data_IF_417656209365
#
_entry.id   IF_417656209365
#
_cell.length_a   1.000
_cell.length_b   1.000
_cell.length_c   1.000
_cell.angle_alpha   90.00
_cell.angle_beta   90.00
_cell.angle_gamma   90.00
#
_symmetry.space_group_name_H-M   'P 1'
#
loop_
_entity.id
_entity.type
_entity.pdbx_description
1 polymer ?
#
# COMPACT_ATOMS: atom_id res chain seq x y z
N UNK A 1 8.28 -18.14 34.40
CA UNK A 1 8.00 -18.90 33.27
C UNK A 1 6.90 -18.49 32.64
N UNK A 2 5.75 -18.37 33.13
CA UNK A 2 4.43 -18.19 32.73
C UNK A 2 4.24 -16.86 31.81
N UNK A 3 5.08 -15.77 32.11
CA UNK A 3 5.09 -14.32 32.36
C UNK A 3 5.37 -14.32 30.58
N UNK A 4 6.58 -15.27 30.05
CA UNK A 4 7.77 -14.67 28.83
C UNK A 4 7.13 -15.63 27.88
N UNK A 5 6.12 -16.53 28.05
CA UNK A 5 4.91 -17.07 27.24
C UNK A 5 4.18 -16.41 26.40
N UNK A 6 3.86 -15.61 27.51
CA UNK A 6 2.34 -14.64 27.24
C UNK A 6 2.64 -13.39 26.48
N UNK A 7 3.98 -12.75 26.37
CA UNK A 7 4.70 -12.02 25.48
C UNK A 7 5.08 -12.32 24.48
N UNK A 8 5.55 -14.01 23.80
CA UNK A 8 5.63 -14.00 23.33
C UNK A 8 4.27 -14.43 21.58
N UNK A 9 3.57 -14.75 22.67
CA UNK A 9 2.16 -14.89 22.00
C UNK A 9 1.47 -13.48 21.27
N UNK A 10 1.34 -12.69 22.18
CA UNK A 10 0.90 -11.19 21.99
C UNK A 10 2.06 -10.35 22.26
N UNK A 11 2.42 -10.31 21.14
CA UNK A 11 3.78 -9.27 21.09
C UNK A 11 3.15 -8.09 20.91
N UNK A 12 3.00 -6.07 21.00
CA UNK A 12 2.61 -5.48 21.06
C UNK A 12 2.62 -4.53 19.30
N UNK A 13 1.37 -3.93 19.24
CA UNK A 13 1.22 -3.61 17.47
C UNK A 13 2.56 -3.02 17.10
N UNK A 14 3.33 -2.25 17.83
CA UNK A 14 4.03 -1.36 17.43
C UNK A 14 5.56 -2.58 17.21
N UNK A 15 5.62 -3.41 18.20
CA UNK A 15 6.85 -4.30 17.68
C UNK A 15 6.47 -5.04 16.58
N UNK A 16 5.47 -5.79 16.10
CA UNK A 16 4.90 -6.30 14.82
C UNK A 16 5.28 -5.22 13.49
N UNK A 17 5.22 -4.04 13.39
CA UNK A 17 5.29 -3.51 12.75
C UNK A 17 6.42 -3.15 12.06
N UNK A 18 7.83 -2.84 13.27
CA UNK A 18 9.31 -2.80 12.87
C UNK A 18 9.51 -4.57 12.19
N UNK A 19 8.34 -5.15 12.30
CA UNK A 19 9.18 -6.70 12.14
C UNK A 19 9.37 -7.10 10.79
N UNK A 20 9.35 -7.15 9.99
CA UNK A 20 9.71 -7.85 8.70
C UNK A 20 8.89 -8.61 8.19
N UNK A 21 8.22 -8.63 7.41
CA UNK A 21 7.04 -8.93 6.79
C UNK A 21 6.99 -10.83 6.86
N UNK A 22 7.66 -11.61 6.71
CA UNK A 22 7.88 -12.50 6.85
C UNK A 22 8.20 -13.09 8.42
N UNK A 23 8.50 -12.44 9.45
CA UNK A 23 8.98 -12.71 10.44
C UNK A 23 8.06 -12.26 11.40
N UNK A 24 6.56 -11.86 11.29
CA UNK A 24 5.46 -11.32 11.80
C UNK A 24 5.05 -12.73 12.34
N UNK A 25 4.27 -12.65 13.85
CA UNK A 25 3.75 -13.73 14.37
C UNK A 25 2.54 -14.18 13.30
N UNK A 26 2.08 -13.82 12.63
CA UNK A 26 1.42 -13.78 11.26
C UNK A 26 1.74 -12.59 10.25
N UNK A 27 2.64 -14.22 9.02
CA UNK A 27 2.72 -13.17 8.18
C UNK A 27 1.76 -12.28 7.05
N UNK A 28 1.94 -11.27 6.66
CA UNK A 28 1.14 -10.43 6.06
C UNK A 28 1.40 -9.52 5.02
N UNK A 29 1.60 -9.14 3.81
CA UNK A 29 2.26 -8.33 2.76
C UNK A 29 2.22 -7.10 3.14
N UNK A 30 3.15 -5.95 2.90
CA UNK A 30 3.12 -4.61 3.09
C UNK A 30 2.69 -3.69 1.93
N UNK A 31 2.13 -4.52 1.22
CA UNK A 31 1.35 -4.00 -0.21
C UNK A 31 -0.20 -3.63 -0.26
N UNK A 32 -0.08 -2.21 -0.08
CA UNK A 32 -1.89 -1.93 -0.53
C UNK A 32 -2.58 -1.72 -1.79
N UNK A 33 -3.79 -1.86 -2.37
CA UNK A 33 -4.70 -0.92 -3.01
C UNK A 33 -5.03 0.15 -2.76
N UNK A 34 -4.74 1.30 -3.52
CA UNK A 34 -5.14 2.82 -2.85
C UNK A 34 -6.07 3.17 -4.57
N UNK A 35 -7.03 4.30 -4.31
CA UNK A 35 -7.98 4.66 -5.44
C UNK A 35 -7.25 6.13 -5.45
N UNK A 36 -6.91 6.36 -6.95
CA UNK A 36 -6.14 7.06 -7.35
C UNK A 36 -7.16 7.93 -8.37
N UNK A 37 -7.54 9.18 -7.86
CA UNK A 37 -8.35 10.18 -8.70
C UNK A 37 -7.54 10.90 -9.98
N UNK A 38 -7.63 11.01 -10.82
CA UNK A 38 -7.29 11.45 -12.17
C UNK A 38 -7.65 12.78 -11.86
N UNK A 39 -6.83 13.66 -12.00
CA UNK A 39 -7.38 15.64 -11.90
C UNK A 39 -8.10 15.87 -13.66
N UNK A 40 -8.30 15.13 -14.92
CA UNK A 40 -8.44 15.14 -15.83
C UNK A 40 -9.31 14.66 -16.23
N UNK A 41 -9.55 13.24 -15.65
CA UNK A 41 -10.63 12.28 -16.06
C UNK A 41 -11.64 12.27 -15.09
N UNK A 42 -11.45 13.11 -13.72
CA UNK A 42 -12.56 12.94 -12.55
C UNK A 42 -12.59 11.26 -12.07
N UNK A 43 -12.26 10.05 -13.13
CA UNK A 43 -12.23 9.02 -12.71
C UNK A 43 -11.33 8.52 -11.74
N UNK A 44 -11.87 7.33 -11.18
CA UNK A 44 -11.22 6.67 -9.77
C UNK A 44 -10.66 5.61 -10.35
N UNK A 45 -9.33 5.33 -10.11
CA UNK A 45 -8.54 4.21 -10.96
C UNK A 45 -7.94 3.62 -9.41
N UNK A 46 -8.00 2.45 -9.47
CA UNK A 46 -7.35 1.61 -8.09
C UNK A 46 -6.07 1.36 -9.11
N UNK A 47 -4.83 1.50 -8.09
CA UNK A 47 -3.43 1.34 -8.44
C UNK A 47 -2.94 0.67 -6.94
N UNK A 48 -2.19 -0.11 -7.76
CA UNK A 48 -1.23 -1.60 -6.63
C UNK A 48 -0.10 -0.60 -6.19
N UNK A 49 0.62 -0.05 -4.62
CA UNK A 49 1.72 0.16 -4.03
C UNK A 49 2.59 -0.13 -4.55
N UNK A 50 3.34 -0.94 -5.39
CA UNK A 50 4.50 -1.35 -5.55
C UNK A 50 4.20 -2.23 -7.03
N UNK A 51 3.36 -1.37 -7.83
CA UNK A 51 3.12 -1.10 -9.29
C UNK A 51 4.53 -1.23 -10.55
N UNK A 52 4.81 -2.24 -10.81
CA UNK A 52 6.22 -2.72 -12.11
C UNK A 52 5.77 -2.24 -12.80
N UNK A 53 4.74 -1.96 -13.35
CA UNK A 53 4.72 -0.95 -14.77
C UNK A 53 3.93 0.68 -14.69
N UNK A 54 3.97 1.37 -15.58
CA UNK A 54 3.43 2.63 -15.77
C UNK A 54 1.80 2.68 -16.12
N UNK A 55 1.04 3.05 -14.90
CA UNK A 55 -0.30 2.75 -14.89
C UNK A 55 -0.87 4.10 -15.73
N UNK A 56 -1.89 4.10 -16.73
CA UNK A 56 -2.70 5.44 -17.03
C UNK A 56 -4.30 5.55 -16.86
N UNK A 57 -4.14 6.32 -16.46
CA UNK A 57 -6.15 6.67 -16.93
C UNK A 57 -6.89 5.75 -17.99
N UNK A 58 -7.19 5.36 -17.76
CA UNK A 58 -8.63 4.46 -18.83
C UNK A 58 -8.97 5.56 -19.63
N UNK A 59 -9.56 7.02 -19.43
CA UNK A 59 -10.37 8.26 -19.76
C UNK A 59 -9.51 9.09 -20.66
N UNK A 60 -8.40 8.88 -19.92
CA UNK A 60 -7.59 10.31 -21.00
C UNK A 60 -5.90 9.97 -20.90
N UNK A 61 -5.83 8.43 -20.84
CA UNK A 61 -4.51 8.15 -21.16
C UNK A 61 -2.68 8.97 -20.33
N UNK A 62 -3.71 9.60 -18.84
CA UNK A 62 -2.27 10.24 -18.55
C UNK A 62 -1.88 9.11 -17.49
N UNK A 63 -0.46 9.56 -17.56
CA UNK A 63 0.05 8.62 -16.19
C UNK A 63 -0.25 8.95 -14.82
N UNK A 64 -0.66 7.95 -14.16
CA UNK A 64 -0.84 7.98 -12.67
C UNK A 64 0.25 7.65 -11.99
N UNK A 65 0.95 6.87 -11.92
CA UNK A 65 2.39 6.49 -11.59
C UNK A 65 3.21 5.94 -12.35
N UNK A 66 4.42 6.26 -11.99
CA UNK A 66 5.43 5.62 -12.62
C UNK A 66 6.56 4.28 -11.32
N UNK A 67 6.68 3.49 -12.01
CA UNK A 67 7.05 2.37 -11.33
C UNK A 67 8.97 2.91 -10.68
N UNK A 68 8.86 2.38 -9.43
CA UNK A 68 9.97 2.40 -8.98
C UNK A 68 10.71 0.99 -8.27
N UNK A 69 12.31 1.07 -7.67
CA UNK A 69 12.15 -0.55 -7.39
C UNK A 69 11.68 -0.75 -5.82
N UNK A 70 10.36 0.09 -5.26
CA UNK A 70 10.05 0.20 -4.12
C UNK A 70 8.38 1.03 -4.15
N UNK A 71 8.00 1.58 -3.37
CA UNK A 71 6.22 2.29 -3.65
C UNK A 71 6.19 3.01 -5.11
N UNK A 72 4.97 2.93 -5.50
CA UNK A 72 5.10 3.24 -6.97
C UNK A 72 5.06 4.89 -7.10
N UNK A 73 5.74 5.17 -7.98
CA UNK A 73 5.78 6.94 -7.52
C UNK A 73 4.14 7.72 -8.27
N UNK A 74 3.35 8.44 -7.47
CA UNK A 74 2.02 8.98 -7.94
C UNK A 74 2.88 10.44 -8.61
N UNK A 75 1.97 11.01 -9.81
CA UNK A 75 2.30 12.20 -10.18
C UNK A 75 1.31 13.22 -9.46
N UNK A 76 2.01 14.77 -9.44
CA UNK A 76 1.81 15.52 -8.83
C UNK A 76 -0.16 15.59 -9.12
N UNK A 77 -1.15 15.86 -7.83
CA UNK A 77 -2.24 16.43 -7.72
C UNK A 77 -2.97 15.50 -7.79
N UNK A 78 -2.78 14.28 -7.85
CA UNK A 78 -4.19 12.59 -7.68
C UNK A 78 -4.53 12.53 -6.29
N UNK A 79 -4.02 13.07 -5.36
CA UNK A 79 -4.21 12.92 -3.80
C UNK A 79 -5.33 13.28 -3.27
N UNK A 80 -6.05 13.46 -3.85
CA UNK A 80 -7.86 14.43 -3.20
C UNK A 80 -8.49 13.24 -2.92
N UNK A 81 -8.37 12.21 -2.40
CA UNK A 81 -9.39 11.00 -1.84
C UNK A 81 -8.24 9.59 -1.92
N UNK A 82 -7.46 9.17 -1.67
CA UNK A 82 -6.92 7.68 -1.67
C UNK A 82 -7.73 7.05 -0.70
N UNK A 83 -8.50 6.67 -1.03
CA UNK A 83 -9.29 5.85 -0.13
C UNK A 83 -8.38 4.41 0.08
N UNK A 84 -8.04 4.16 1.43
CA UNK A 84 -7.32 2.86 1.16
C UNK A 84 -8.58 1.66 1.37
N UNK A 85 -8.09 1.03 0.49
CA UNK A 85 -9.01 0.31 0.05
C UNK A 85 -7.83 -1.16 0.54
N UNK A 86 -8.26 -1.40 1.78
CA UNK A 86 -7.53 -2.96 2.10
C UNK A 86 -6.19 -2.89 1.99
N UNK A 87 -5.58 -3.55 3.34
CA UNK A 87 -4.25 -4.41 3.02
C UNK A 87 -4.27 -5.78 1.93
N UNK A 88 -3.24 -6.05 1.10
CA UNK A 88 -3.55 -7.01 0.16
C UNK A 88 -2.95 -8.66 1.27
#
# INVERSE_FOLDING_TARGET
SFLMWFYLLHPSPEEEKRRHKKKRLVQSPNSYFMDVKCPGCYKITTVFSHAQTVVLCVGCSTVLCQPTGGKARLTEGQYNGAAFISPA
#
